data_IF_582112700270
#
_entry.id   IF_582112700270
#
_cell.length_a   1.000
_cell.length_b   1.000
_cell.length_c   1.000
_cell.angle_alpha   90.00
_cell.angle_beta   90.00
_cell.angle_gamma   90.00
#
_symmetry.space_group_name_H-M   'P 1'
#
loop_
_entity.id
_entity.type
_entity.pdbx_description
1 polymer ?
#
# COMPACT_ATOMS: atom_id res chain seq x y z
N UNK A 1 -2.62 6.08 -11.49
CA UNK A 1 -3.66 7.46 -10.84
C UNK A 1 -2.32 8.57 -10.65
N UNK A 2 -2.26 9.84 -10.57
CA UNK A 2 -1.42 10.54 -10.24
C UNK A 2 -1.02 10.57 -8.51
N UNK A 3 0.00 9.47 -7.99
CA UNK A 3 0.96 9.66 -6.56
C UNK A 3 0.97 11.72 -7.10
N UNK A 4 2.11 11.97 -7.98
CA UNK A 4 2.13 13.34 -7.46
C UNK A 4 0.77 14.74 -6.49
N UNK A 5 -0.48 14.46 -7.61
CA UNK A 5 -1.74 15.11 -7.27
C UNK A 5 -1.69 15.34 -5.53
N UNK A 6 -1.55 13.89 -5.06
CA UNK A 6 -1.61 13.62 -4.10
C UNK A 6 -0.68 14.64 -2.75
N UNK A 7 0.86 14.18 -3.03
CA UNK A 7 2.09 14.50 -2.65
C UNK A 7 1.65 16.04 -2.88
N UNK A 8 0.94 16.81 -3.84
CA UNK A 8 1.43 18.54 -3.66
C UNK A 8 0.34 18.88 -3.38
N UNK A 9 -0.75 18.35 -3.11
CA UNK A 9 -2.43 19.13 -2.98
C UNK A 9 -2.90 18.71 -1.74
N UNK A 10 -2.82 17.15 -1.18
CA UNK A 10 -3.37 16.93 0.46
C UNK A 10 -2.79 18.13 1.13
N UNK A 11 -3.35 18.25 1.54
CA UNK A 11 -3.36 19.67 3.36
C UNK A 11 -3.64 18.84 4.32
N UNK A 12 -2.81 19.07 4.90
CA UNK A 12 -2.33 18.83 6.45
C UNK A 12 -2.30 17.66 7.21
N UNK A 13 -1.77 16.29 6.62
CA UNK A 13 -1.80 15.08 7.34
C UNK A 13 -0.84 14.60 6.90
N UNK A 14 -0.06 14.61 5.36
CA UNK A 14 1.09 13.75 4.78
C UNK A 14 1.70 15.02 4.57
N UNK A 15 3.13 14.82 5.08
CA UNK A 15 4.42 16.15 5.21
C UNK A 15 5.04 16.01 3.96
N UNK A 16 4.58 15.62 2.88
CA UNK A 16 4.40 15.43 1.89
C UNK A 16 5.55 13.69 1.46
N UNK A 17 7.31 14.58 0.98
CA UNK A 17 8.18 13.51 1.15
C UNK A 17 8.49 12.95 2.45
N UNK A 18 8.13 13.38 3.56
CA UNK A 18 8.53 13.21 5.28
C UNK A 18 7.40 12.34 5.46
N UNK A 19 6.64 11.73 4.80
CA UNK A 19 5.64 10.72 5.16
C UNK A 19 4.13 11.14 5.31
N UNK A 20 3.28 10.12 5.10
CA UNK A 20 1.63 10.09 5.79
C UNK A 20 0.95 9.23 5.87
N UNK A 21 -0.37 9.12 5.75
CA UNK A 21 -1.68 7.80 6.34
C UNK A 21 -2.57 7.91 5.13
N UNK A 22 -2.27 6.50 4.40
CA UNK A 22 -3.44 5.97 3.48
C UNK A 22 -4.82 6.38 3.46
N UNK A 23 -5.75 6.44 5.07
CA UNK A 23 -6.89 6.47 5.15
C UNK A 23 -6.94 8.38 4.99
N UNK A 24 -5.89 9.22 5.17
CA UNK A 24 -5.87 10.87 5.10
C UNK A 24 -5.87 10.82 3.87
N UNK A 25 -5.12 10.37 2.87
CA UNK A 25 -4.99 10.14 1.66
C UNK A 25 -5.82 9.98 0.66
N UNK A 26 -6.28 8.91 0.77
CA UNK A 26 -7.88 8.36 0.14
C UNK A 26 -9.10 9.37 0.47
N UNK A 27 -9.17 9.61 1.61
CA UNK A 27 -10.50 10.74 2.11
C UNK A 27 -10.27 12.17 1.56
N UNK A 28 -9.04 12.41 1.45
CA UNK A 28 -8.36 13.56 0.56
C UNK A 28 -8.65 13.20 -1.00
N UNK A 29 -8.98 12.15 -2.02
CA UNK A 29 -9.06 11.58 -2.90
C UNK A 29 -10.61 11.93 -2.66
N UNK A 30 -11.16 11.23 -2.03
CA UNK A 30 -12.55 11.15 -2.03
C UNK A 30 -13.54 12.40 -2.31
N UNK A 31 -12.99 13.44 -1.57
CA UNK A 31 -13.54 14.89 -1.67
C UNK A 31 -12.61 15.66 -2.63
N UNK A 32 -12.24 15.26 -3.58
CA UNK A 32 -11.04 16.30 -4.79
C UNK A 32 -11.13 15.44 -5.88
N UNK A 33 -11.25 13.79 -5.77
CA UNK A 33 -11.10 13.39 -6.92
C UNK A 33 -9.87 13.20 -7.59
N UNK A 34 -8.96 12.12 -8.65
CA UNK A 34 -7.80 11.94 -8.52
C UNK A 34 -7.50 11.89 -9.73
N UNK A 35 -6.19 12.27 -10.52
CA UNK A 35 -6.52 12.49 -11.75
C UNK A 35 -5.52 11.57 -12.19
N UNK A 36 -4.70 11.61 -13.60
CA UNK A 36 -4.14 10.40 -14.48
C UNK A 36 -2.61 10.49 -13.96
N UNK A 37 -1.81 9.78 -14.03
CA UNK A 37 -0.63 10.05 -13.81
C UNK A 37 0.13 10.80 -15.19
N UNK A 38 -0.42 10.14 -16.49
CA UNK A 38 0.39 11.09 -17.58
C UNK A 38 -0.26 12.59 -17.42
N UNK A 39 -1.03 12.80 -16.60
CA UNK A 39 -1.84 14.54 -16.69
C UNK A 39 -0.85 15.31 -15.59
N UNK A 40 -0.27 14.54 -14.80
CA UNK A 40 0.11 15.21 -13.30
C UNK A 40 1.24 13.72 -13.16
N UNK A 41 2.57 14.19 -13.90
CA UNK A 41 3.79 12.73 -13.30
C UNK A 41 4.23 13.14 -12.15
N UNK A 42 4.53 11.70 -11.97
CA UNK A 42 5.81 11.92 -10.28
C UNK A 42 7.00 12.38 -10.73
N UNK A 43 7.13 13.15 -9.95
CA UNK A 43 8.33 14.16 -9.65
C UNK A 43 9.50 13.79 -8.59
N UNK A 44 8.87 13.06 -7.27
CA UNK A 44 9.29 12.76 -6.41
C UNK A 44 10.00 14.02 -5.41
N UNK A 45 9.40 15.13 -5.58
CA UNK A 45 9.60 15.93 -4.63
C UNK A 45 8.52 16.75 -4.28
N UNK A 46 8.33 17.39 -3.60
CA UNK A 46 6.95 17.78 -3.09
C UNK A 46 6.96 19.61 -3.82
N UNK A 47 5.83 19.44 -4.76
CA UNK A 47 5.82 20.49 -5.25
C UNK A 47 4.71 21.04 -5.23
N UNK A 48 4.21 22.31 -5.63
CA UNK A 48 3.11 23.38 -5.22
C UNK A 48 1.70 22.56 -6.17
N UNK A 49 0.56 22.57 -5.32
CA UNK A 49 -0.46 22.38 -5.75
C UNK A 49 -1.25 23.25 -6.99
N UNK A 50 -1.06 22.87 -8.27
CA UNK A 50 -1.13 23.98 -9.45
C UNK A 50 -2.04 22.52 -10.05
N UNK A 51 -3.26 22.77 -10.09
CA UNK A 51 -4.25 22.34 -10.92
C UNK A 51 -3.81 22.27 -12.32
N UNK A 52 -3.22 21.03 -12.91
CA UNK A 52 -3.47 20.23 -14.47
C UNK A 52 -4.91 20.65 -14.74
N UNK A 53 -4.50 21.80 -16.30
CA UNK A 53 -5.88 21.61 -16.90
C UNK A 53 -6.58 20.61 -17.61
N UNK A 54 -5.53 19.28 -17.82
CA UNK A 54 -6.18 17.90 -18.49
C UNK A 54 -6.51 17.21 -16.84
N UNK A 55 -6.62 17.74 -15.83
CA UNK A 55 -7.53 17.20 -14.36
C UNK A 55 -8.74 17.15 -14.44
N UNK A 56 -9.49 18.16 -15.22
CA UNK A 56 -10.98 19.11 -15.40
C UNK A 56 -11.35 17.76 -16.32
N UNK A 57 -11.00 16.97 -17.25
CA UNK A 57 -11.15 15.50 -18.03
C UNK A 57 -11.38 14.54 -17.74
N UNK A 58 -10.19 13.66 -16.27
CA UNK A 58 -9.80 12.60 -16.37
C UNK A 58 -9.57 12.75 -14.92
N UNK A 59 -10.32 11.94 -14.49
CA UNK A 59 -10.73 11.85 -13.31
C UNK A 59 -10.91 10.45 -12.21
N UNK A 60 -10.64 10.16 -11.47
CA UNK A 60 -11.38 8.79 -10.71
C UNK A 60 -12.02 9.34 -9.42
N UNK A 61 -12.71 8.94 -8.83
CA UNK A 61 -13.67 9.29 -8.00
C UNK A 61 -13.68 7.90 -7.21
N UNK A 62 -13.69 8.15 -5.96
CA UNK A 62 -13.98 6.99 -4.34
C UNK A 62 -15.69 7.91 -3.98
N UNK A 63 -16.39 6.84 -4.41
CA UNK A 63 -17.57 6.84 -3.17
C UNK A 63 -17.51 6.57 -1.84
N UNK A 64 -16.55 5.45 -1.07
CA UNK A 64 -16.52 4.91 0.04
C UNK A 64 -15.40 4.86 -0.01
N UNK A 65 -14.63 5.28 1.31
CA UNK A 65 -13.53 4.75 1.90
C UNK A 65 -13.59 3.82 2.90
N UNK A 66 -13.65 1.99 2.58
CA UNK A 66 -13.55 1.09 3.72
C UNK A 66 -12.18 1.13 4.65
N UNK A 67 -12.25 0.74 5.58
CA UNK A 67 -11.46 -0.18 6.55
C UNK A 67 -11.34 -1.33 6.55
N UNK A 68 -10.90 -1.98 6.82
CA UNK A 68 -10.72 -3.35 7.31
C UNK A 68 -10.96 -3.49 8.95
N UNK A 69 -11.89 -4.54 8.82
CA UNK A 69 -12.55 -4.80 10.48
C UNK A 69 -12.66 -6.36 10.79
N UNK A 70 -12.52 -6.73 11.76
CA UNK A 70 -11.48 -6.20 13.10
C UNK A 70 -10.18 -5.90 12.63
N UNK A 71 -9.88 -5.07 13.28
CA UNK A 71 -7.96 -5.14 13.32
C UNK A 71 -7.66 -6.04 13.96
N UNK A 72 -6.42 -6.58 13.70
CA UNK A 72 -5.53 -8.27 13.76
C UNK A 72 -6.36 -9.45 13.17
N UNK A 73 -7.29 -8.73 12.54
CA UNK A 73 -7.84 -10.91 11.96
C UNK A 73 -7.18 -10.88 10.40
N UNK A 74 -6.59 -11.99 10.28
CA UNK A 74 -5.67 -11.92 8.94
C UNK A 74 -6.97 -12.24 7.87
N UNK A 75 -7.86 -13.10 8.28
CA UNK A 75 -8.72 -13.91 7.61
C UNK A 75 -10.28 -12.51 7.33
N UNK A 76 -10.19 -11.54 8.11
CA UNK A 76 -10.87 -10.36 7.94
C UNK A 76 -10.48 -9.39 6.66
N UNK A 77 -8.65 -9.47 6.51
CA UNK A 77 -7.83 -9.23 5.35
C UNK A 77 -7.73 -10.08 4.17
N UNK A 78 -7.84 -11.24 4.40
CA UNK A 78 -8.29 -12.21 3.28
C UNK A 78 -9.51 -11.87 2.63
N UNK A 79 -10.14 -11.75 3.41
CA UNK A 79 -11.83 -11.69 2.70
C UNK A 79 -11.87 -10.15 1.71
N UNK A 80 -10.89 -9.15 2.15
CA UNK A 80 -11.24 -8.13 1.69
C UNK A 80 -10.21 -7.76 0.59
N UNK A 81 -8.94 -8.81 0.71
CA UNK A 81 -7.91 -9.06 -0.40
C UNK A 81 -8.51 -9.88 -1.49
N UNK A 82 -9.46 -10.71 -1.19
CA UNK A 82 -9.79 -11.46 -2.09
C UNK A 82 -10.67 -10.98 -2.80
N UNK A 83 -11.68 -9.62 -2.75
CA UNK A 83 -12.57 -8.95 -3.64
C UNK A 83 -11.47 -7.69 -4.34
N UNK A 84 -10.83 -7.16 -3.91
CA UNK A 84 -10.05 -5.97 -4.45
C UNK A 84 -8.84 -5.58 -3.44
N UNK A 85 -7.48 -4.82 -4.46
CA UNK A 85 -6.66 -4.67 -3.21
C UNK A 85 -6.92 -3.86 -2.48
N UNK A 86 -5.86 -4.23 -0.75
CA UNK A 86 -6.27 -3.56 0.40
C UNK A 86 -4.72 -2.53 0.65
N UNK A 87 -4.60 -1.38 0.67
CA UNK A 87 -3.55 -0.46 1.53
C UNK A 87 -3.38 -1.07 2.54
N UNK A 88 -2.22 -1.69 3.18
CA UNK A 88 -1.94 -1.65 4.41
C UNK A 88 -0.34 -1.30 4.65
N UNK A 89 -0.32 -0.76 6.24
CA UNK A 89 1.15 -0.57 6.64
C UNK A 89 1.71 -1.29 7.22
N UNK A 90 3.21 -1.68 7.10
CA UNK A 90 4.40 -2.62 7.39
C UNK A 90 5.70 -1.92 8.29
N UNK A 91 6.21 -2.66 9.23
CA UNK A 91 7.44 -2.86 9.41
C UNK A 91 8.26 -2.69 8.02
N UNK A 92 9.00 -2.62 7.65
CA UNK A 92 10.29 -2.46 6.17
C UNK A 92 11.93 -1.72 6.81
N UNK A 93 12.22 -2.01 8.05
CA UNK A 93 13.18 -1.48 8.58
C UNK A 93 14.22 -2.42 8.47
N UNK A 94 13.98 -3.71 7.68
CA UNK A 94 14.95 -5.00 8.25
C UNK A 94 15.74 -5.37 6.93
N UNK A 95 17.20 -4.88 6.83
CA UNK A 95 17.97 -5.36 6.13
C UNK A 95 17.60 -6.39 4.84
N UNK A 96 17.11 -7.37 5.28
CA UNK A 96 16.55 -8.77 4.62
C UNK A 96 15.53 -8.66 3.89
N UNK A 97 14.63 -7.47 4.13
CA UNK A 97 13.37 -7.32 3.35
C UNK A 97 13.80 -6.10 2.52
N UNK A 98 14.84 -5.07 2.90
CA UNK A 98 15.43 -3.76 2.10
C UNK A 98 16.60 -4.59 1.06
N UNK A 99 17.28 -5.80 1.09
CA UNK A 99 17.54 -6.52 0.17
C UNK A 99 16.63 -8.19 -0.29
N UNK A 100 15.49 -7.71 -0.51
CA UNK A 100 14.65 -8.66 -1.30
C UNK A 100 14.39 -8.93 -2.70
N UNK A 101 14.87 -10.31 -3.16
CA UNK A 101 14.76 -10.22 -4.38
C UNK A 101 13.80 -11.54 -4.63
N UNK A 102 14.01 -11.89 -5.85
CA UNK A 102 13.15 -12.87 -6.53
C UNK A 102 13.46 -14.16 -5.70
N UNK A 103 14.98 -14.41 -5.88
CA UNK A 103 15.61 -15.99 -5.58
C UNK A 103 15.02 -15.73 -3.79
N UNK A 104 14.49 -14.75 -2.87
CA UNK A 104 14.37 -14.79 -1.21
C UNK A 104 13.54 -15.42 -1.20
N UNK A 105 12.11 -15.87 -2.27
CA UNK A 105 11.24 -16.43 -2.08
C UNK A 105 9.89 -16.20 -1.16
N UNK A 106 9.65 -16.71 -0.20
CA UNK A 106 8.56 -16.30 1.22
C UNK A 106 9.32 -15.36 2.14
N UNK A 107 9.28 -14.47 2.08
CA UNK A 107 9.70 -13.56 3.21
C UNK A 107 8.91 -14.18 4.71
N UNK A 108 9.78 -14.19 5.56
CA UNK A 108 9.45 -15.00 6.73
C UNK A 108 9.80 -13.76 8.56
N UNK A 109 10.52 -12.81 8.01
CA UNK A 109 11.32 -11.57 8.94
C UNK A 109 12.22 -12.13 9.32
N UNK A 110 13.40 -11.93 10.20
CA UNK A 110 12.30 -11.01 11.45
C UNK A 110 12.09 -9.72 10.90
N UNK A 111 10.61 -8.84 11.82
CA UNK A 111 10.28 -7.68 11.87
C UNK A 111 10.41 -7.10 13.37
N UNK A 112 11.01 -6.44 13.51
CA UNK A 112 11.91 -5.65 14.72
C UNK A 112 11.04 -4.51 15.17
N UNK A 113 10.92 -3.45 13.66
CA UNK A 113 10.36 -2.38 13.88
C UNK A 113 9.07 -1.64 14.41
N UNK A 114 8.33 -0.82 14.32
CA UNK A 114 7.35 -0.03 14.04
C UNK A 114 7.01 0.29 12.52
N UNK A 115 5.92 -0.10 12.56
CA UNK A 115 5.07 0.37 11.46
C UNK A 115 5.17 1.69 10.50
N UNK A 116 5.94 1.83 9.01
CA UNK A 116 6.56 2.74 8.65
C UNK A 116 6.13 2.94 7.38
N UNK A 117 5.64 1.38 6.98
CA UNK A 117 6.18 2.15 5.01
C UNK A 117 4.63 1.50 4.91
N UNK A 118 4.17 1.98 3.69
CA UNK A 118 2.82 2.16 3.14
C UNK A 118 2.73 0.82 1.42
N UNK A 119 1.90 -0.40 1.79
CA UNK A 119 2.27 -1.49 0.60
C UNK A 119 1.08 -1.09 0.31
N UNK A 120 0.47 -2.57 -0.89
CA UNK A 120 -0.72 -2.57 -1.25
C UNK A 120 -0.58 -4.35 -1.51
N UNK A 121 -1.46 -4.95 -0.71
CA UNK A 121 -1.98 -6.34 -0.14
C UNK A 121 -2.94 -6.71 -1.87
N UNK A 122 -2.28 -7.42 -3.16
CA UNK A 122 -2.58 -7.59 -3.99
C UNK A 122 -3.63 -8.91 -4.24
N UNK A 123 -3.11 -9.51 -3.05
CA UNK A 123 -3.78 -11.34 -3.31
C UNK A 123 -3.07 -11.81 -1.88
N UNK A 124 -3.20 -13.36 -2.25
CA UNK A 124 -2.68 -14.20 -1.42
C UNK A 124 -2.49 -15.82 -2.17
N UNK A 125 -1.69 -16.08 -1.59
CA UNK A 125 -1.59 -17.48 -2.04
C UNK A 125 -0.81 -18.63 -1.53
N UNK A 126 -0.51 -20.07 -1.88
CA UNK A 126 0.66 -20.94 -1.60
C UNK A 126 1.50 -21.06 -2.11
N UNK A 127 2.64 -20.71 -1.56
CA UNK A 127 4.05 -21.18 -2.64
C UNK A 127 4.22 -22.77 -2.40
N UNK A 128 4.58 -22.68 -4.04
CA UNK A 128 4.48 -24.46 -4.23
C UNK A 128 5.42 -25.11 -3.37
N UNK A 129 6.72 -24.14 -3.32
CA UNK A 129 7.92 -24.83 -2.88
C UNK A 129 8.48 -25.05 -1.25
N UNK A 130 7.89 -23.66 -1.00
CA UNK A 130 7.90 -24.25 0.76
C UNK A 130 6.43 -24.49 1.66
N UNK A 131 5.41 -24.59 0.20
CA UNK A 131 4.06 -24.99 1.13
C UNK A 131 3.26 -23.80 2.49
N UNK A 132 4.10 -22.46 2.19
CA UNK A 132 3.93 -21.72 2.73
C UNK A 132 2.39 -20.60 2.31
N UNK A 133 1.16 -20.59 3.28
CA UNK A 133 0.59 -19.56 2.88
C UNK A 133 1.32 -18.12 2.79
N UNK A 134 1.09 -17.07 2.01
CA UNK A 134 1.70 -16.09 1.81
C UNK A 134 0.74 -14.65 1.16
N UNK A 135 0.99 -14.03 1.33
CA UNK A 135 0.56 -12.45 0.70
C UNK A 135 1.18 -12.01 -0.51
N UNK A 136 0.62 -11.38 -1.27
CA UNK A 136 1.16 -11.16 -2.58
C UNK A 136 1.07 -9.56 -2.33
N UNK A 137 2.32 -8.78 -1.96
CA UNK A 137 2.43 -7.22 -1.90
C UNK A 137 3.18 -6.63 -3.06
N UNK A 138 2.45 -5.32 -3.61
CA UNK A 138 3.07 -4.75 -4.37
C UNK A 138 3.94 -3.73 -3.54
N UNK A 139 5.22 -3.40 -3.81
CA UNK A 139 5.92 -2.39 -3.36
C UNK A 139 6.27 -1.38 -4.51
N UNK A 140 6.39 -0.20 -3.86
CA UNK A 140 7.18 1.39 -4.90
C UNK A 140 8.69 1.61 -4.79
N UNK A 141 9.42 0.66 -4.81
CA UNK A 141 10.81 0.54 -5.10
C UNK A 141 11.23 0.32 -6.17
N UNK A 142 10.19 0.73 -7.08
CA UNK A 142 10.47 0.35 -8.52
C UNK A 142 10.98 -1.12 -8.59
N UNK A 143 11.24 -1.95 -9.94
CA UNK A 143 10.56 -2.76 -10.68
C UNK A 143 11.87 -4.20 -10.43
N UNK A 144 13.27 -3.35 -10.26
CA UNK A 144 14.28 -4.45 -10.26
C UNK A 144 14.83 -4.76 -8.83
N UNK A 145 13.56 -4.21 -7.47
CA UNK A 145 13.51 -4.39 -6.40
C UNK A 145 12.71 -6.16 -6.04
N UNK A 146 12.52 -6.83 -5.83
CA UNK A 146 12.03 -7.92 -5.59
C UNK A 146 11.51 -9.02 -7.03
N UNK A 147 10.49 -9.52 -7.08
CA UNK A 147 10.33 -9.82 -7.96
C UNK A 147 9.28 -8.80 -9.14
N UNK A 148 9.75 -7.89 -9.66
CA UNK A 148 9.05 -7.28 -10.54
C UNK A 148 8.56 -5.78 -9.62
N UNK A 149 9.04 -5.49 -8.30
CA UNK A 149 8.59 -4.93 -7.85
C UNK A 149 7.67 -5.50 -6.47
N UNK A 150 7.07 -6.38 -6.61
CA UNK A 150 6.47 -7.37 -5.88
C UNK A 150 6.97 -8.16 -4.80
N UNK A 151 6.42 -8.91 -3.79
CA UNK A 151 7.51 -9.64 -2.88
C UNK A 151 5.76 -10.27 -1.84
N UNK A 152 6.54 -11.93 -1.38
CA UNK A 152 5.70 -12.51 -0.83
C UNK A 152 6.02 -12.45 0.33
N UNK A 153 4.95 -12.51 1.58
CA UNK A 153 4.70 -12.82 2.88
C UNK A 153 4.22 -13.47 3.43
N UNK A 154 4.79 -14.44 3.99
CA UNK A 154 4.37 -15.08 5.22
C UNK A 154 3.26 -14.77 6.15
N UNK A 155 2.20 -15.73 5.46
CA UNK A 155 0.91 -15.30 6.46
C UNK A 155 0.23 -16.37 7.27
N UNK A 156 -0.28 -16.01 8.46
CA UNK A 156 -0.99 -16.55 9.07
C UNK A 156 0.65 -16.74 10.47
N UNK A 157 1.75 -15.50 10.17
CA UNK A 157 2.78 -15.50 11.15
C UNK A 157 2.18 -14.15 12.28
N UNK A 158 2.95 -14.53 13.69
CA UNK A 158 3.11 -12.84 14.61
C UNK A 158 1.92 -12.76 15.25
N UNK A 159 0.93 -14.21 15.51
CA UNK A 159 -0.37 -13.89 16.05
C UNK A 159 -1.48 -12.50 15.19
N UNK A 160 -1.94 -12.05 16.44
CA UNK A 160 -2.91 -10.31 15.98
C UNK A 160 -2.24 -9.70 15.22
N UNK A 161 -0.50 -9.53 15.07
CA UNK A 161 -0.44 -8.75 14.35
C UNK A 161 -0.07 -8.48 12.79
N UNK A 162 -0.37 -10.14 12.78
CA UNK A 162 0.39 -10.52 11.32
C UNK A 162 1.87 -10.28 11.22
N UNK A 163 2.55 -11.40 10.33
CA UNK A 163 4.06 -10.79 10.08
C UNK A 163 4.41 -8.95 9.60
N UNK A 164 5.34 -8.45 10.51
CA UNK A 164 5.58 -7.26 9.90
C UNK A 164 4.52 -6.55 10.35
N UNK A 165 3.35 -6.61 11.12
CA UNK A 165 2.51 -6.25 11.52
C UNK A 165 1.54 -5.44 10.57
N UNK A 166 1.56 -6.19 9.63
CA UNK A 166 0.07 -5.97 8.25
C UNK A 166 -0.84 -6.02 8.99
N UNK A 167 -1.43 -6.46 9.55
CA UNK A 167 -2.83 -6.38 9.89
C UNK A 167 -2.87 -5.99 11.51
N UNK A 168 -1.50 -5.41 12.20
CA UNK A 168 -1.66 -4.64 13.37
C UNK A 168 -2.52 -3.26 13.38
N UNK A 169 -2.60 -2.74 12.08
CA UNK A 169 -3.35 -1.36 12.14
C UNK A 169 -4.66 -1.74 10.85
N UNK A 170 -5.36 -0.37 10.95
CA UNK A 170 -6.44 -0.38 9.44
C UNK A 170 -5.69 -1.01 8.09
N UNK A 171 -6.15 -1.85 7.77
CA UNK A 171 -6.09 -1.63 6.19
C UNK A 171 -7.43 -0.86 5.21
N UNK A 172 -6.90 -0.19 4.35
CA UNK A 172 -7.81 0.55 3.49
C UNK A 172 -8.11 0.16 1.86
N UNK A 173 -9.39 0.56 1.89
CA UNK A 173 -9.42 -0.11 -0.02
C UNK A 173 -10.84 1.57 0.06
N UNK A 174 -10.52 1.89 -1.30
CA UNK A 174 -11.69 2.59 -1.58
C UNK A 174 -12.63 1.50 -2.96
N UNK A 175 -13.74 1.88 -2.38
CA UNK A 175 -15.17 1.91 -3.07
C UNK A 175 -15.31 2.86 -4.24
N UNK A 176 -15.50 2.71 -5.29
CA UNK A 176 -15.42 3.05 -6.65
C UNK A 176 -16.94 3.42 -6.76
N UNK A 177 -17.53 4.57 -7.83
CA UNK A 177 -18.85 5.02 -8.25
C UNK A 177 -19.62 3.99 -9.37
#
# INVERSE_FOLDING_TARGET
>A
MSEQQVLDCEPSQDLGCLGGWIGAALLWIKSHDITTEDCWPYDGRLGFCTIHTCAWRRKFKIKEVMAVYPVGSEEAFAWAVARQPVAVTISANETNLQFYNKSSGVYTGPCTGELNHAVVVVGYTRDAISGMDCWILKNSWGPKWGDNGFFYMRKGADGRNGLCGIVKANGFYPVPF
#
